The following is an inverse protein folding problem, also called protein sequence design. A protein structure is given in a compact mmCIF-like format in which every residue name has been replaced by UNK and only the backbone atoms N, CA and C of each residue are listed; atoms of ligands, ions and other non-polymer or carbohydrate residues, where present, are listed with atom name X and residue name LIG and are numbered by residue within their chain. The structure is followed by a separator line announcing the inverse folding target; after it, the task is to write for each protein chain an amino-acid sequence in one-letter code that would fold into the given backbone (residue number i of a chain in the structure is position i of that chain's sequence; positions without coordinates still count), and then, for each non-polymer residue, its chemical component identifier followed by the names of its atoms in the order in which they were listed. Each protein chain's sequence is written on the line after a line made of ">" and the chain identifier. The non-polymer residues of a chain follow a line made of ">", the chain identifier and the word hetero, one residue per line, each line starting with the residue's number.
data_IF_426892700172
#
_entry.id   IF_426892700172
#
_cell.length_a   1.000
_cell.length_b   1.000
_cell.length_c   1.000
_cell.angle_alpha   90.00
_cell.angle_beta   90.00
_cell.angle_gamma   90.00
#
_symmetry.space_group_name_H-M   'P 1'
#
loop_
_entity.id
_entity.type
_entity.pdbx_description
1 polymer ?
#
# COMPACT_ATOMS: atom_id res chain seq x y z
N UNK A 1 -14.71 21.28 -15.73
CA UNK A 1 -14.06 21.13 -14.92
C UNK A 1 -12.92 21.06 -15.01
N UNK A 2 -11.71 21.74 -15.40
CA UNK A 2 -10.42 22.15 -15.71
C UNK A 2 -9.18 20.95 -14.96
N UNK A 3 -8.74 20.41 -15.99
CA UNK A 3 -7.75 19.33 -15.97
C UNK A 3 -6.87 19.78 -14.34
N UNK A 4 -6.65 20.87 -14.42
CA UNK A 4 -5.96 21.36 -13.19
C UNK A 4 -6.53 20.92 -11.14
N UNK A 5 -8.18 21.30 -11.61
CA UNK A 5 -8.63 21.03 -10.68
C UNK A 5 -8.68 19.44 -10.01
N UNK A 6 -8.50 18.70 -11.03
CA UNK A 6 -8.82 17.23 -10.86
C UNK A 6 -7.33 17.11 -10.70
N UNK A 7 -6.36 17.23 -10.94
CA UNK A 7 -5.01 17.14 -10.85
C UNK A 7 -4.69 17.44 -9.08
N UNK A 8 -5.03 18.71 -8.77
CA UNK A 8 -5.20 19.08 -7.36
C UNK A 8 -5.40 18.36 -6.23
N UNK A 9 -6.85 18.15 -6.00
CA UNK A 9 -7.67 17.02 -5.56
C UNK A 9 -6.87 15.90 -5.69
N UNK A 10 -6.45 14.98 -6.90
CA UNK A 10 -5.92 13.72 -6.67
C UNK A 10 -4.68 14.15 -5.94
N UNK A 11 -3.48 15.41 -6.24
CA UNK A 11 -2.33 15.42 -5.04
C UNK A 11 -2.65 15.18 -3.81
N UNK A 12 -3.70 16.09 -3.24
CA UNK A 12 -4.17 16.21 -1.82
C UNK A 12 -4.64 14.85 -0.91
N UNK A 13 -5.37 14.20 -1.87
CA UNK A 13 -5.58 12.69 -1.67
C UNK A 13 -4.22 11.89 -1.28
N UNK A 14 -3.61 11.83 -2.13
CA UNK A 14 -1.92 11.10 -2.12
C UNK A 14 -1.25 11.84 -0.60
N UNK A 15 -0.97 13.29 -0.34
CA UNK A 15 -0.49 13.57 0.65
C UNK A 15 -1.34 13.69 2.02
N UNK A 16 -2.61 13.51 1.73
CA UNK A 16 -3.23 13.10 3.23
C UNK A 16 -3.15 11.93 3.32
N UNK A 17 -2.92 10.64 2.50
CA UNK A 17 -2.94 9.23 3.04
C UNK A 17 -1.63 8.99 3.33
N UNK A 18 -0.79 9.61 2.73
CA UNK A 18 0.76 9.47 2.79
C UNK A 18 1.29 10.23 4.16
N UNK A 19 0.71 10.70 4.69
CA UNK A 19 0.69 11.87 6.25
C UNK A 19 -0.18 11.26 7.16
N UNK A 20 -1.30 10.32 7.31
CA UNK A 20 -2.02 9.65 7.52
C UNK A 20 -0.85 7.87 8.00
N UNK A 21 -0.04 7.47 7.25
CA UNK A 21 0.46 6.21 6.92
C UNK A 21 1.57 6.73 7.70
N UNK A 22 2.40 7.62 7.28
CA UNK A 22 3.19 7.50 8.38
C UNK A 22 3.31 8.64 9.75
N UNK A 23 2.19 8.54 10.37
CA UNK A 23 1.76 8.52 11.43
C UNK A 23 1.16 7.49 12.28
N UNK A 24 1.43 6.21 11.42
CA UNK A 24 1.14 5.15 11.99
C UNK A 24 -0.43 4.89 12.14
N UNK A 25 -1.36 5.39 11.37
CA UNK A 25 -2.54 5.85 10.54
C UNK A 25 -3.32 4.71 9.82
N UNK A 26 -4.20 4.37 9.49
CA UNK A 26 -5.22 3.83 8.26
C UNK A 26 -5.80 4.11 7.72
N UNK A 27 -5.98 4.33 6.10
CA UNK A 27 -6.73 4.86 5.43
C UNK A 27 -7.84 3.70 4.90
N UNK A 28 -8.82 4.15 4.61
CA UNK A 28 -9.90 3.43 4.36
C UNK A 28 -10.70 3.63 3.28
N UNK A 29 -10.48 3.12 2.04
CA UNK A 29 -11.55 3.75 0.67
C UNK A 29 -12.47 2.47 0.48
N UNK A 30 -13.96 2.80 1.45
CA UNK A 30 -15.09 1.66 1.16
C UNK A 30 -15.29 1.52 0.01
N UNK A 31 -15.57 -0.22 -0.07
CA UNK A 31 -15.30 -0.73 -1.70
C UNK A 31 -14.45 -1.32 -2.23
N UNK A 32 -13.24 0.10 -2.32
CA UNK A 32 -11.96 -0.06 -2.63
C UNK A 32 -10.99 -1.07 -2.34
N UNK A 33 -10.54 -0.85 -0.87
CA UNK A 33 -9.82 -1.38 0.03
C UNK A 33 -9.17 -0.24 0.80
N UNK A 34 -7.93 -1.08 2.02
CA UNK A 34 -7.53 -0.08 3.05
C UNK A 34 -5.94 -0.02 2.87
N UNK A 35 -5.66 0.97 2.99
CA UNK A 35 -3.78 0.95 3.38
C UNK A 35 -3.57 1.24 4.88
N UNK A 36 -2.34 0.14 4.87
CA UNK A 36 -1.84 0.37 6.50
C UNK A 36 -0.36 -0.14 6.41
N UNK A 37 0.48 -0.08 7.45
CA UNK A 37 1.37 -0.22 7.80
C UNK A 37 1.45 -1.74 8.38
N UNK A 38 2.65 -2.87 7.67
CA UNK A 38 3.21 -3.31 8.03
C UNK A 38 4.86 -3.60 8.90
N UNK A 39 4.08 -3.43 9.96
CA UNK A 39 5.64 -3.74 10.46
C UNK A 39 6.59 -4.69 10.24
N UNK A 40 7.97 -4.94 9.96
CA UNK A 40 8.73 -6.12 10.05
C UNK A 40 9.96 -5.66 11.06
N UNK A 41 9.69 -6.51 12.40
CA UNK A 41 10.92 -6.47 13.49
C UNK A 41 12.13 -6.91 12.77
N UNK A 42 13.73 -6.16 12.97
CA UNK A 42 15.03 -6.71 12.65
C UNK A 42 15.33 -7.64 13.08
N UNK A 43 16.09 -8.54 12.00
CA UNK A 43 16.00 -10.30 11.79
C UNK A 43 17.93 -10.41 11.26
N UNK A 44 18.02 -11.23 11.03
CA UNK A 44 19.28 -12.00 10.77
C UNK A 44 18.59 -12.11 9.20
N UNK A 45 19.09 -11.71 8.09
CA UNK A 45 19.04 -12.23 6.88
C UNK A 45 20.25 -12.82 6.20
N UNK A 46 20.33 -13.51 5.00
CA UNK A 46 21.59 -13.94 4.42
C UNK A 46 21.69 -13.12 2.92
N UNK A 47 23.15 -13.22 2.82
CA UNK A 47 23.35 -12.64 1.25
C UNK A 47 23.32 -13.78 0.00
N UNK A 48 22.35 -13.27 -0.81
CA UNK A 48 21.85 -14.48 -1.82
C UNK A 48 23.07 -14.63 -2.64
N UNK A 49 24.20 -14.25 -2.68
CA UNK A 49 25.39 -14.83 -3.81
C UNK A 49 26.11 -15.24 -2.73
N UNK A 50 26.35 -14.53 -1.01
CA UNK A 50 27.46 -15.72 -0.72
C UNK A 50 27.02 -15.94 0.17
N UNK A 51 25.80 -16.27 0.35
CA UNK A 51 25.39 -16.96 2.14
C UNK A 51 25.37 -16.35 3.39
N UNK A 52 26.38 -15.30 3.60
CA UNK A 52 27.25 -14.51 4.70
C UNK A 52 25.89 -14.26 5.51
N UNK A 53 25.47 -13.70 6.91
CA UNK A 53 24.75 -13.56 7.97
C UNK A 53 24.48 -11.76 7.35
N UNK A 54 23.34 -11.41 7.57
CA UNK A 54 22.95 -9.86 7.08
C UNK A 54 22.48 -9.04 7.97
N UNK A 55 22.39 -8.37 9.04
CA UNK A 55 21.89 -7.74 9.82
C UNK A 55 20.74 -6.93 8.78
N UNK A 56 18.80 -7.13 8.90
CA UNK A 56 18.04 -6.25 8.57
C UNK A 56 17.34 -5.64 9.40
N UNK A 57 17.29 -3.87 9.10
CA UNK A 57 16.69 -3.39 10.37
C UNK A 57 15.19 -3.97 10.04
N UNK A 58 14.29 -3.02 11.04
CA UNK A 58 13.62 -2.96 11.58
C UNK A 58 13.09 -1.90 10.48
N UNK A 59 11.42 -2.09 9.26
CA UNK A 59 11.09 -1.21 8.74
C UNK A 59 9.27 -1.44 8.84
N UNK A 60 8.86 -0.04 8.29
CA UNK A 60 7.66 -0.17 8.45
C UNK A 60 7.44 -0.54 7.00
N UNK A 61 6.67 -1.17 6.65
CA UNK A 61 6.12 -1.19 4.83
C UNK A 61 4.52 -0.75 4.44
N UNK A 62 4.42 0.12 3.76
CA UNK A 62 2.72 0.14 3.05
C UNK A 62 1.97 -1.20 2.33
N UNK A 63 0.96 -1.35 3.00
CA UNK A 63 0.25 -2.23 2.49
C UNK A 63 -1.20 -2.28 2.26
N UNK A 64 -1.58 -2.50 1.06
CA UNK A 64 -2.64 -1.93 0.31
C UNK A 64 -3.39 -3.74 0.53
N UNK A 65 -4.48 -3.54 1.07
CA UNK A 65 -5.95 -4.61 1.52
C UNK A 65 -6.88 -4.34 0.02
N UNK A 66 -7.07 -5.17 -0.99
CA UNK A 66 -8.11 -4.66 -1.74
C UNK A 66 -9.36 -5.47 -0.99
N UNK A 67 -10.38 -4.39 -1.11
CA UNK A 67 -11.54 -4.63 -0.80
C UNK A 67 -12.22 -5.54 -1.47
N UNK A 68 -13.57 -6.19 -1.17
CA UNK A 68 -14.35 -7.59 -1.62
C UNK A 68 -14.97 -6.84 -3.18
N UNK A 69 -15.26 -5.50 -3.39
CA UNK A 69 -16.08 -5.45 -4.41
C UNK A 69 -15.01 -4.94 -5.27
N UNK A 70 -13.62 -4.45 -4.65
CA UNK A 70 -12.59 -4.63 -6.11
C UNK A 70 -12.13 -5.89 -6.50
N UNK A 71 -11.79 -7.01 -5.72
CA UNK A 71 -11.61 -8.31 -6.16
C UNK A 71 -12.94 -8.97 -6.73
N UNK A 72 -14.06 -8.81 -6.55
CA UNK A 72 -15.42 -9.45 -7.29
C UNK A 72 -15.18 -8.77 -8.94
N UNK A 73 -14.82 -7.44 -8.81
CA UNK A 73 -14.92 -6.42 -10.35
C UNK A 73 -13.92 -7.19 -11.31
N UNK A 74 -13.09 -7.36 -10.32
CA UNK A 74 -11.94 -7.74 -11.73
C UNK A 74 -11.99 -9.22 -11.66
N UNK A 75 -12.48 -10.39 -10.78
CA UNK A 75 -12.07 -11.68 -10.79
C UNK A 75 -13.79 -11.63 -11.96
N UNK A 76 -14.56 -10.56 -11.70
CA UNK A 76 -15.90 -10.78 -12.74
C UNK A 76 -15.30 -10.39 -13.90
N UNK A 77 -14.55 -9.97 -14.32
CA UNK A 77 -13.93 -9.58 -15.59
C UNK A 77 -12.99 -10.53 -16.37
N UNK A 78 -11.95 -11.19 -15.84
CA UNK A 78 -11.47 -12.10 -16.05
C UNK A 78 -12.48 -13.69 -16.45
N UNK A 79 -13.44 -13.74 -15.84
CA UNK A 79 -14.25 -14.82 -16.38
C UNK A 79 -15.11 -14.78 -17.60
N UNK A 80 -15.58 -13.92 -17.91
CA UNK A 80 -16.84 -13.26 -18.87
C UNK A 80 -15.55 -12.59 -20.52
N UNK A 81 -14.33 -12.23 -20.37
CA UNK A 81 -13.21 -12.16 -21.10
C UNK A 81 -12.29 -12.61 -21.85
#
# INVERSE_FOLDING_TARGET
>A
MTDTVVDDAVREILNLMTDTLANDGRVEVRGFGSFCLHHRRARMGRNPKTGESVPVPAKAIPHFKPGKALREAVNDKVAHG
#
